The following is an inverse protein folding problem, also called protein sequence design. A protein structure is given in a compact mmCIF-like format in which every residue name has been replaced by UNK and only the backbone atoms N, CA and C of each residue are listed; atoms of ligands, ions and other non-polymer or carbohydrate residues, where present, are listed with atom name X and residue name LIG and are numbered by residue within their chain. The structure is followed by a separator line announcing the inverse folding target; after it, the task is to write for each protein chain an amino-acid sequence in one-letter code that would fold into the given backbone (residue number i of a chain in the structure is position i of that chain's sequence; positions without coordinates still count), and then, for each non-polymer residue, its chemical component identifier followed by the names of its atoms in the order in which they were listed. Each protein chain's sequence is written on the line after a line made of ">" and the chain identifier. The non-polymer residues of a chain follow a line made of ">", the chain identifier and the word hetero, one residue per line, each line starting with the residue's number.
data_IF_964799754971
#
_entry.id   IF_964799754971
#
_cell.length_a   1.000
_cell.length_b   1.000
_cell.length_c   1.000
_cell.angle_alpha   90.00
_cell.angle_beta   90.00
_cell.angle_gamma   90.00
#
_symmetry.space_group_name_H-M   'P 1'
#
loop_
_entity.id
_entity.type
_entity.pdbx_description
1 polymer ?
#
# COMPACT_ATOMS: atom_id res chain seq x y z
N UNK A 1 11.19 28.40 -11.49
CA UNK A 1 11.33 27.89 -9.90
C UNK A 1 9.86 27.50 -8.79
N UNK A 2 8.73 28.36 -9.42
CA UNK A 2 7.50 28.47 -8.76
C UNK A 2 7.32 27.09 -9.29
N UNK A 3 6.81 26.95 -10.37
CA UNK A 3 6.59 25.85 -11.23
C UNK A 3 7.14 24.33 -10.51
N UNK A 4 8.09 24.10 -10.41
CA UNK A 4 8.66 23.08 -9.39
C UNK A 4 8.50 22.77 -8.48
N UNK A 5 8.25 24.06 -7.76
CA UNK A 5 7.60 24.19 -6.65
C UNK A 5 6.53 23.41 -6.52
N UNK A 6 5.21 23.98 -6.99
CA UNK A 6 3.90 23.79 -6.93
C UNK A 6 3.88 22.31 -7.61
N UNK A 7 4.69 21.47 -8.90
CA UNK A 7 4.72 20.29 -9.63
C UNK A 7 5.32 19.63 -7.81
N UNK A 8 6.08 19.71 -7.19
CA UNK A 8 6.76 18.91 -5.80
C UNK A 8 5.41 18.75 -4.77
N UNK A 9 4.79 20.02 -4.58
CA UNK A 9 3.66 20.22 -3.46
C UNK A 9 2.56 19.03 -3.93
N UNK A 10 2.20 18.72 -5.20
CA UNK A 10 0.79 18.10 -5.73
C UNK A 10 1.67 16.92 -5.99
N UNK A 11 2.77 16.65 -6.41
CA UNK A 11 3.40 15.41 -5.73
C UNK A 11 3.07 14.51 -4.49
N UNK A 12 3.61 15.22 -3.99
CA UNK A 12 3.67 14.83 -2.25
C UNK A 12 2.69 14.87 -1.28
N UNK A 13 1.14 15.40 -2.27
CA UNK A 13 0.21 14.99 -1.90
C UNK A 13 -0.53 13.95 -2.27
N UNK A 14 -0.51 13.77 -3.44
CA UNK A 14 -0.75 12.52 -4.37
C UNK A 14 0.09 11.28 -3.64
N UNK A 15 1.13 10.97 -2.96
CA UNK A 15 1.65 9.89 -2.66
C UNK A 15 1.60 9.77 -1.36
N UNK A 16 1.02 10.71 -0.63
CA UNK A 16 0.69 10.35 1.02
C UNK A 16 -0.98 11.01 0.89
N UNK A 17 -1.69 9.88 1.42
CA UNK A 17 -3.19 10.53 1.98
C UNK A 17 -3.22 10.40 3.51
N UNK A 18 -4.46 11.35 4.09
CA UNK A 18 -4.60 10.98 5.23
C UNK A 18 -5.18 9.54 5.80
N UNK A 19 -5.78 9.09 4.89
CA UNK A 19 -6.45 7.71 5.23
C UNK A 19 -5.31 6.64 5.13
N UNK A 20 -4.23 7.03 4.25
CA UNK A 20 -3.12 5.76 3.71
C UNK A 20 -2.70 5.10 5.14
N UNK A 21 -2.83 3.52 5.16
CA UNK A 21 -2.47 2.89 6.20
C UNK A 21 -0.62 2.97 6.16
N UNK A 22 -0.35 3.21 7.38
CA UNK A 22 1.00 3.36 7.83
C UNK A 22 2.09 2.18 8.71
N UNK A 23 2.89 1.28 8.64
CA UNK A 23 3.63 0.56 8.42
C UNK A 23 5.11 1.48 9.37
N UNK A 24 5.44 1.07 10.44
CA UNK A 24 7.03 1.49 11.20
C UNK A 24 6.24 2.36 12.24
N UNK A 25 7.22 3.75 12.47
CA UNK A 25 7.43 4.76 12.87
C UNK A 25 6.58 5.75 11.99
N UNK A 26 5.68 6.33 12.11
CA UNK A 26 4.38 7.54 12.12
C UNK A 26 5.62 8.82 11.80
N UNK A 27 6.69 9.01 12.43
CA UNK A 27 6.96 10.32 12.26
C UNK A 27 8.86 9.95 11.68
N UNK A 28 8.98 8.72 10.96
CA UNK A 28 9.92 8.46 10.38
C UNK A 28 9.88 9.51 9.25
N UNK A 29 11.74 9.81 8.96
CA UNK A 29 12.36 10.97 8.01
C UNK A 29 12.26 10.23 6.77
N UNK A 30 12.05 9.12 6.39
CA UNK A 30 11.99 7.96 5.31
C UNK A 30 10.57 7.55 5.37
N UNK A 31 10.11 7.88 4.30
CA UNK A 31 8.28 7.17 3.67
C UNK A 31 8.92 6.49 2.13
N UNK A 32 8.78 5.23 2.32
CA UNK A 32 8.38 3.91 1.47
C UNK A 32 6.83 4.13 0.94
N UNK A 33 6.53 4.61 0.10
CA UNK A 33 5.19 4.68 -0.60
C UNK A 33 5.57 3.97 -1.53
N UNK A 34 4.32 2.53 -0.93
CA UNK A 34 3.94 1.31 -2.60
C UNK A 34 2.39 1.47 -3.09
N UNK A 35 2.48 1.79 -4.02
CA UNK A 35 1.23 0.94 -4.84
C UNK A 35 1.39 -0.02 -5.10
N UNK A 36 0.21 -0.40 -4.10
CA UNK A 36 -0.31 -2.17 -3.80
C UNK A 36 -1.18 -2.46 -4.76
N UNK A 37 -1.39 -3.73 -5.19
CA UNK A 37 -2.51 -4.60 -5.72
C UNK A 37 -2.77 -5.86 -4.97
N UNK A 38 -3.96 -5.76 -4.02
CA UNK A 38 -3.56 -7.44 -3.28
C UNK A 38 -3.56 -8.66 -3.69
N UNK A 39 -3.81 -8.77 -5.24
CA UNK A 39 -3.86 -9.90 -6.47
C UNK A 39 -2.80 -10.25 -6.91
N UNK A 40 -1.96 -8.87 -6.50
CA UNK A 40 -0.39 -8.78 -7.35
C UNK A 40 0.47 -10.08 -6.46
N UNK A 41 1.29 -11.01 -7.21
CA UNK A 41 2.18 -11.81 -6.87
C UNK A 41 3.37 -11.07 -6.74
N UNK A 42 3.77 -10.28 -7.24
CA UNK A 42 4.77 -9.83 -6.90
C UNK A 42 4.94 -9.21 -5.89
N UNK A 43 4.04 -8.09 -5.54
CA UNK A 43 3.16 -7.56 -4.64
C UNK A 43 3.70 -8.13 -3.16
N UNK A 44 2.99 -9.76 -3.61
CA UNK A 44 3.06 -10.72 -2.16
C UNK A 44 4.21 -10.98 -1.97
N UNK A 45 5.31 -10.96 -2.86
CA UNK A 45 6.78 -11.45 -3.15
C UNK A 45 7.77 -10.21 -1.83
N UNK A 46 7.13 -9.23 -2.55
CA UNK A 46 7.78 -7.86 -1.90
C UNK A 46 7.23 -7.40 -0.59
N UNK A 47 6.04 -7.56 -0.57
CA UNK A 47 5.25 -7.47 1.11
C UNK A 47 6.50 -7.70 2.46
N UNK A 48 6.94 -9.11 2.45
CA UNK A 48 7.61 -8.98 3.39
C UNK A 48 9.72 -8.91 3.44
N UNK A 49 9.47 -8.80 2.10
CA UNK A 49 11.45 -7.49 1.97
C UNK A 49 10.80 -6.30 2.79
N UNK A 50 10.13 -5.32 2.00
CA UNK A 50 9.62 -3.86 2.87
C UNK A 50 9.39 -4.08 3.86
N UNK A 51 8.80 -5.03 4.65
CA UNK A 51 8.36 -5.07 5.91
C UNK A 51 10.01 -5.28 6.96
N UNK A 52 10.40 -5.71 5.58
CA UNK A 52 11.85 -6.14 7.00
C UNK A 52 13.08 -4.66 6.86
N UNK A 53 12.92 -4.17 5.78
CA UNK A 53 13.72 -2.66 5.35
C UNK A 53 13.18 -1.95 6.48
N UNK A 54 11.80 -1.39 6.49
CA UNK A 54 11.18 -0.91 7.62
C UNK A 54 11.48 -1.60 9.43
N UNK A 55 11.21 -2.32 9.52
CA UNK A 55 11.64 -2.88 10.30
C UNK A 55 13.56 -2.73 11.24
N UNK A 56 14.43 -2.88 9.81
CA UNK A 56 15.78 -2.88 9.56
C UNK A 56 15.91 -0.99 10.20
N UNK A 57 15.13 -0.13 9.61
CA UNK A 57 15.57 1.26 10.17
C UNK A 57 15.82 2.05 11.39
N UNK A 58 15.39 1.04 11.96
CA UNK A 58 15.65 2.18 13.90
C UNK A 58 14.84 2.92 13.71
N UNK A 59 13.79 2.73 13.34
CA UNK A 59 12.38 3.88 13.34
C UNK A 59 12.56 5.07 12.39
N UNK A 60 13.91 4.89 11.45
CA UNK A 60 13.97 5.77 10.46
C UNK A 60 13.34 5.93 9.06
N UNK A 61 12.63 4.65 8.73
CA UNK A 61 11.71 4.75 7.39
C UNK A 61 10.21 3.90 7.85
N UNK A 62 9.39 4.43 7.39
CA UNK A 62 7.74 3.62 7.58
C UNK A 62 7.55 3.43 5.91
N UNK A 63 6.04 2.76 6.08
CA UNK A 63 5.77 2.15 4.61
C UNK A 63 4.44 2.86 4.63
N UNK A 64 4.24 3.34 3.56
CA UNK A 64 2.52 3.91 3.32
C UNK A 64 2.22 3.15 1.93
N UNK A 65 0.65 2.72 2.35
CA UNK A 65 0.16 2.13 1.19
C UNK A 65 -0.58 2.72 0.34
N UNK A 66 -0.28 2.44 -0.79
CA UNK A 66 -1.59 3.20 -1.49
C UNK A 66 -2.16 1.95 -2.51
N UNK A 67 -3.29 2.34 -3.33
CA UNK A 67 -3.78 1.03 -4.12
C UNK A 67 -3.21 1.40 -5.11
N UNK A 68 -3.25 0.39 -6.10
CA UNK A 68 -3.54 0.53 -7.35
C UNK A 68 -4.04 -0.92 -7.92
N UNK A 69 -5.77 -0.82 -7.92
CA UNK A 69 -6.39 -2.63 -8.07
C UNK A 69 -6.17 -2.81 -10.12
N UNK A 70 -5.18 -3.27 -10.64
CA UNK A 70 -4.99 -3.71 -11.82
C UNK A 70 -5.61 -5.04 -12.24
N UNK A 71 -6.02 -5.66 -11.27
CA UNK A 71 -6.04 -7.13 -11.64
C UNK A 71 -7.90 -7.28 -11.13
N UNK A 72 -8.72 -7.83 -11.69
CA UNK A 72 -9.66 -8.02 -11.93
C UNK A 72 -10.06 -8.85 -10.41
N UNK A 73 -10.65 -8.26 -9.87
CA UNK A 73 -11.66 -8.07 -8.05
C UNK A 73 -10.99 -7.99 -7.44
N UNK A 74 -9.24 -7.37 -7.87
CA UNK A 74 -8.67 -6.67 -6.90
C UNK A 74 -9.70 -5.08 -5.87
N UNK A 75 -10.46 -4.59 -6.54
CA UNK A 75 -11.21 -3.89 -5.76
C UNK A 75 -12.21 -4.21 -4.85
N UNK A 76 -12.39 -5.43 -4.71
CA UNK A 76 -13.25 -6.27 -3.63
C UNK A 76 -12.14 -6.35 -2.65
N UNK A 77 -11.01 -6.60 -2.85
CA UNK A 77 -10.19 -7.46 -2.51
C UNK A 77 -9.67 -5.98 -0.92
N UNK A 78 -9.44 -4.86 -1.88
CA UNK A 78 -9.09 -3.19 -1.03
C UNK A 78 -10.22 -2.98 -0.26
N UNK A 79 -11.43 -3.31 -0.57
CA UNK A 79 -12.36 -3.00 0.51
C UNK A 79 -12.79 -3.50 1.42
N UNK A 80 -12.43 -5.00 1.37
CA UNK A 80 -12.09 -5.55 2.13
C UNK A 80 -11.01 -5.14 3.47
N UNK A 81 -9.96 -5.43 2.83
CA UNK A 81 -8.92 -4.61 3.72
C UNK A 81 -9.29 -3.68 4.52
N UNK A 82 -9.53 -2.12 3.83
CA UNK A 82 -10.00 -1.29 4.54
C UNK A 82 -11.48 -1.14 5.34
N UNK A 83 -11.99 -2.36 5.16
CA UNK A 83 -13.06 -2.49 6.39
C UNK A 83 -12.57 -2.99 7.30
N UNK A 84 -11.67 -3.75 7.38
CA UNK A 84 -10.62 -4.61 8.38
C UNK A 84 -9.86 -2.83 9.21
N UNK A 85 -9.69 -2.54 8.44
CA UNK A 85 -8.77 -1.12 8.88
C UNK A 85 -9.60 0.15 9.70
N UNK A 86 -10.62 0.26 9.82
CA UNK A 86 -11.90 0.82 10.05
C UNK A 86 -12.19 0.01 11.86
N UNK A 87 -11.49 -1.21 11.86
CA UNK A 87 -12.06 -1.64 13.19
C UNK A 87 -10.13 -1.99 13.89
N UNK A 88 -9.25 -1.38 13.41
CA UNK A 88 -7.70 -1.44 13.51
C UNK A 88 -6.83 -2.77 13.56
N UNK A 89 -7.76 -3.68 12.43
CA UNK A 89 -6.90 -4.95 11.51
C UNK A 89 -6.61 -4.74 10.46
N UNK A 90 -5.84 -3.61 9.62
CA UNK A 90 -5.57 -3.57 8.73
C UNK A 90 -4.53 -4.79 8.41
N UNK A 91 -3.68 -4.54 9.29
CA UNK A 91 -2.24 -5.22 9.33
C UNK A 91 -2.28 -6.99 9.19
N UNK A 92 -2.67 -7.34 10.11
CA UNK A 92 -3.47 -8.56 9.89
C UNK A 92 -4.00 -9.51 9.32
N UNK A 93 -5.29 -8.34 8.74
CA UNK A 93 -6.04 -8.76 7.39
C UNK A 93 -5.32 -8.50 5.90
N UNK A 94 -3.88 -7.36 5.90
CA UNK A 94 -3.10 -7.68 4.74
C UNK A 94 -2.14 -9.00 4.82
N UNK A 95 -1.86 -9.06 6.10
CA UNK A 95 -0.76 -10.31 5.96
C UNK A 95 -1.71 -11.70 5.68
N UNK A 96 -2.54 -11.61 6.12
CA UNK A 96 -3.24 -12.50 5.86
C UNK A 96 -3.91 -13.05 4.36
N UNK A 97 -4.23 -11.86 3.58
CA UNK A 97 -4.81 -11.74 2.37
C UNK A 97 -3.83 -12.11 1.71
N UNK A 98 -2.09 -12.13 1.52
CA UNK A 98 -0.92 -12.03 0.60
C UNK A 98 -0.74 -13.06 0.87
N UNK A 99 -0.61 -13.95 2.30
CA UNK A 99 -0.29 -15.39 2.70
C UNK A 99 -1.22 -16.29 2.28
N UNK A 100 -2.56 -16.03 1.92
CA UNK A 100 -3.79 -16.58 1.07
C UNK A 100 -4.01 -16.66 -0.71
N UNK A 101 -3.21 -15.54 -0.80
CA UNK A 101 -3.55 -14.84 -2.14
C UNK A 101 -3.90 -16.32 -3.23
N UNK A 102 -3.32 -16.96 -3.24
CA UNK A 102 -3.13 -18.37 -4.41
C UNK A 102 -4.49 -18.91 -4.26
N UNK A 103 -5.50 -18.63 -3.24
CA UNK A 103 -6.52 -19.41 -3.06
C UNK A 103 -7.95 -18.44 -3.41
N UNK A 104 -7.52 -16.97 -3.60
CA UNK A 104 -8.82 -16.38 -3.79
C UNK A 104 -8.20 -14.92 -5.11
N UNK A 105 -7.30 -14.99 -5.25
CA UNK A 105 -6.42 -13.91 -6.41
C UNK A 105 -6.14 -14.77 -7.32
N UNK A 106 -6.66 -15.73 -7.79
CA UNK A 106 -6.68 -16.97 -9.60
C UNK A 106 -6.91 -15.86 -10.68
N UNK A 107 -5.98 -15.94 -11.50
CA UNK A 107 -5.83 -15.03 -12.59
C UNK A 107 -7.41 -15.00 -13.51
N UNK A 108 -7.56 -16.91 -13.72
CA UNK A 108 -9.16 -17.07 -14.46
C UNK A 108 -10.03 -17.09 -13.76
N UNK A 109 -10.27 -17.04 -12.28
CA UNK A 109 -11.34 -17.04 -11.52
C UNK A 109 -11.01 -16.64 -10.14
N UNK A 110 -10.94 -14.95 -10.13
CA UNK A 110 -10.49 -14.70 -8.81
C UNK A 110 -12.09 -14.48 -8.09
N UNK A 111 -11.82 -14.67 -6.73
CA UNK A 111 -13.00 -14.94 -5.67
C UNK A 111 -12.71 -14.22 -4.96
N UNK A 112 -12.72 -12.70 -4.88
CA UNK A 112 -12.34 -12.44 -3.41
C UNK A 112 -13.09 -12.28 -2.24
N UNK A 113 -14.32 -13.00 -2.05
CA UNK A 113 -14.72 -12.09 -1.15
C UNK A 113 -14.80 -14.01 -0.35
N UNK A 114 -14.17 -14.96 -0.99
CA UNK A 114 -13.14 -15.47 0.08
C UNK A 114 -12.35 -15.33 1.07
N UNK A 115 -12.11 -13.64 1.12
CA UNK A 115 -10.89 -13.12 1.94
C UNK A 115 -12.08 -12.83 3.72
N UNK A 116 -13.60 -13.28 3.44
CA UNK A 116 -14.27 -12.91 4.26
C UNK A 116 -13.96 -14.27 5.11
N UNK A 117 -13.95 -15.03 4.83
CA UNK A 117 -13.51 -16.70 5.69
C UNK A 117 -12.22 -16.53 6.19
N UNK A 118 -11.23 -15.87 5.00
CA UNK A 118 -9.77 -16.05 5.20
C UNK A 118 -9.12 -15.53 6.15
N UNK A 119 -9.56 -14.01 6.64
CA UNK A 119 -9.58 -13.28 8.01
C UNK A 119 -10.42 -13.54 8.98
N UNK A 120 -11.63 -14.38 9.33
CA UNK A 120 -12.36 -14.53 10.37
C UNK A 120 -12.08 -14.69 11.48
N UNK A 121 -10.59 -15.24 11.62
CA UNK A 121 -9.66 -15.29 12.99
C UNK A 121 -9.52 -13.88 13.27
N UNK A 122 -8.87 -12.64 12.69
CA UNK A 122 -8.52 -12.18 13.35
C UNK A 122 -9.10 -11.10 14.61
N UNK A 123 -10.43 -11.20 14.50
CA UNK A 123 -11.25 -10.41 16.01
C UNK A 123 -11.68 -9.65 14.80
N UNK A 124 -12.67 -10.05 13.42
CA UNK A 124 -13.62 -8.91 12.81
C UNK A 124 -14.63 -8.42 13.72
N UNK A 125 -15.45 -7.86 13.93
CA UNK A 125 -16.85 -7.85 13.90
C UNK A 125 -17.21 -7.89 11.99
N UNK A 126 -17.57 -9.03 11.46
CA UNK A 126 -17.63 -9.32 10.77
C UNK A 126 -18.65 -9.15 9.37
N UNK A 127 -20.28 -8.45 10.62
CA UNK A 127 -21.11 -7.64 9.90
C UNK A 127 -21.07 -6.81 9.40
N UNK A 128 -20.31 -5.88 10.21
CA UNK A 128 -19.85 -4.27 10.03
C UNK A 128 -19.03 -4.18 9.23
N UNK A 129 -17.96 -5.46 9.52
CA UNK A 129 -17.33 -5.05 8.14
C UNK A 129 -17.67 -5.31 6.61
N UNK A 130 -18.14 -5.53 6.55
CA UNK A 130 -19.56 -6.41 4.88
C UNK A 130 -19.96 -4.79 4.81
N UNK A 131 -20.51 -4.11 5.76
CA UNK A 131 -21.48 -3.35 5.46
C UNK A 131 -20.74 -2.02 5.17
N UNK A 132 -19.38 -1.65 5.95
CA UNK A 132 -18.45 -0.89 5.81
C UNK A 132 -17.42 -0.99 4.07
N UNK A 133 -17.64 -2.44 4.11
CA UNK A 133 -17.14 -2.69 2.55
C UNK A 133 -17.79 -2.09 1.53
N UNK A 134 -18.57 -1.85 1.54
CA UNK A 134 -20.40 -1.52 0.66
C UNK A 134 -20.40 0.17 0.47
N UNK A 135 -19.77 0.68 1.74
CA UNK A 135 -20.66 1.72 2.10
C UNK A 135 -19.44 3.47 1.11
N UNK A 136 -19.91 4.48 1.36
CA UNK A 136 -19.40 5.44 0.02
C UNK A 136 -17.69 5.70 1.02
N UNK A 137 -17.83 5.55 2.02
CA UNK A 137 -16.71 6.09 2.54
C UNK A 137 -15.19 5.53 1.54
N UNK A 138 -15.07 4.21 2.17
CA UNK A 138 -14.31 3.33 1.34
C UNK A 138 -14.27 3.17 -0.45
N UNK A 139 -15.39 3.73 -0.73
CA UNK A 139 -15.54 3.62 -2.51
C UNK A 139 -14.92 5.20 -2.63
N UNK A 140 -14.85 6.41 -2.08
CA UNK A 140 -14.52 7.68 -1.98
C UNK A 140 -12.99 7.24 -1.73
N UNK A 141 -12.26 6.86 -0.86
CA UNK A 141 -11.11 6.47 -0.90
C UNK A 141 -10.38 5.97 -1.78
N UNK A 142 -10.86 4.88 -2.39
CA UNK A 142 -10.34 3.66 -3.16
C UNK A 142 -10.19 4.86 -4.79
N UNK A 143 -11.72 5.40 -4.77
CA UNK A 143 -11.28 6.38 -6.36
C UNK A 143 -10.58 7.40 -6.13
N UNK A 144 -9.46 7.81 -4.69
CA UNK A 144 -8.86 8.68 -4.61
C UNK A 144 -7.82 8.22 -5.18
N UNK A 145 -7.26 7.11 -4.52
CA UNK A 145 -5.77 6.22 -4.56
C UNK A 145 -5.86 6.10 -6.21
N UNK A 146 -6.91 5.69 -6.66
CA UNK A 146 -7.27 5.52 -8.39
C UNK A 146 -6.40 6.91 -9.08
N UNK A 147 -7.10 7.38 -8.67
CA UNK A 147 -6.64 9.13 -9.23
C UNK A 147 -5.45 9.11 -9.18
N UNK A 148 -4.67 9.36 -7.83
CA UNK A 148 -3.13 9.61 -7.80
C UNK A 148 -2.05 8.45 -8.34
N UNK A 149 -2.97 7.21 -8.05
CA UNK A 149 -1.96 6.20 -9.51
C UNK A 149 -2.04 6.80 -10.77
N UNK A 150 -3.07 7.36 -11.17
CA UNK A 150 -3.03 7.70 -12.90
C UNK A 150 -2.34 9.05 -12.90
N UNK A 151 -2.17 9.69 -12.15
CA UNK A 151 -1.65 11.12 -11.93
C UNK A 151 -0.05 11.05 -11.65
N UNK A 152 0.28 9.71 -11.03
CA UNK A 152 1.89 9.42 -10.62
C UNK A 152 1.71 8.62 -11.97
N UNK A 153 1.56 8.36 -13.06
CA UNK A 153 1.73 7.33 -13.84
C UNK A 153 2.19 6.00 -13.43
N UNK A 154 1.73 5.77 -12.22
CA UNK A 154 1.92 4.31 -11.73
C UNK A 154 1.02 3.39 -12.76
N UNK A 155 1.66 2.71 -13.74
CA UNK A 155 0.98 1.25 -14.39
C UNK A 155 0.92 -0.12 -13.79
N UNK A 156 1.80 -0.25 -13.11
CA UNK A 156 2.40 -1.83 -12.84
C UNK A 156 2.53 -1.39 -11.06
N UNK A 157 2.19 -2.82 -10.52
CA UNK A 157 2.75 -3.54 -9.55
C UNK A 157 3.52 -3.80 -8.53
N UNK A 158 4.07 -3.89 -7.84
CA UNK A 158 4.08 -2.79 -6.96
C UNK A 158 4.88 -1.73 -7.26
N UNK A 159 4.34 -0.48 -7.16
CA UNK A 159 5.04 0.98 -7.83
C UNK A 159 5.56 1.14 -6.54
N UNK A 160 6.86 1.96 -6.37
CA UNK A 160 7.86 2.29 -5.11
C UNK A 160 8.28 4.03 -5.61
N UNK A 161 7.91 4.63 -4.63
CA UNK A 161 8.16 6.29 -4.11
C UNK A 161 9.34 5.93 -2.73
N UNK A 162 10.18 6.90 -2.96
CA UNK A 162 11.36 7.29 -1.92
C UNK A 162 11.32 8.46 -1.22
N UNK A 163 10.55 8.92 -0.55
CA UNK A 163 10.87 10.35 -0.02
C UNK A 163 10.50 11.42 -1.45
N UNK A 164 9.41 10.76 -2.23
CA UNK A 164 9.32 11.34 -3.86
C UNK A 164 9.56 10.98 -4.85
N UNK A 165 10.50 10.32 -4.67
CA UNK A 165 11.68 10.11 -5.89
C UNK A 165 11.00 8.53 -6.25
N UNK A 166 10.77 8.27 -7.63
CA UNK A 166 9.96 6.85 -8.25
C UNK A 166 11.17 6.11 -8.01
N UNK A 167 11.08 4.53 -7.92
CA UNK A 167 11.82 3.23 -8.00
C UNK A 167 11.69 3.30 -9.70
N UNK A 168 12.93 3.94 -10.52
CA UNK A 168 12.78 3.82 -11.63
C UNK A 168 12.93 2.11 -12.37
N UNK A 169 14.00 1.15 -11.63
CA UNK A 169 14.45 0.00 -12.28
C UNK A 169 13.88 -0.26 -11.01
N UNK A 170 12.82 -1.45 -11.26
CA UNK A 170 12.62 -2.43 -10.30
C UNK A 170 13.24 -3.70 -9.80
N UNK A 171 13.70 -3.97 -8.03
CA UNK A 171 14.29 -4.75 -7.84
C UNK A 171 14.13 -4.31 -6.44
N UNK A 172 14.59 -5.87 -5.48
CA UNK A 172 15.14 -5.59 -4.02
C UNK A 172 16.50 -5.25 -3.84
N UNK A 173 17.56 -4.92 -4.45
CA UNK A 173 18.79 -4.39 -4.32
C UNK A 173 18.46 -3.32 -4.48
N UNK A 174 17.79 -2.74 -5.84
CA UNK A 174 17.07 -1.20 -6.46
C UNK A 174 16.47 -0.58 -5.09
N UNK A 175 15.62 -1.20 -4.44
CA UNK A 175 14.96 -0.32 -3.51
C UNK A 175 15.39 -0.16 -2.45
N UNK A 176 16.48 -0.92 -2.21
CA UNK A 176 16.90 -0.94 -1.10
C UNK A 176 17.90 0.30 -1.19
N UNK A 177 18.75 0.29 -2.35
CA UNK A 177 19.63 1.26 -2.56
C UNK A 177 18.95 2.76 -2.46
N UNK A 178 17.74 2.92 -3.09
CA UNK A 178 17.20 4.09 -3.27
C UNK A 178 16.73 4.50 -1.60
N UNK A 179 16.28 3.31 -0.78
CA UNK A 179 16.12 4.12 0.94
C UNK A 179 17.33 4.42 1.47
N UNK A 180 18.48 3.66 1.25
CA UNK A 180 19.65 3.93 2.03
C UNK A 180 20.37 5.66 0.75
N UNK A 181 19.99 5.83 0.14
CA UNK A 181 20.65 7.29 -0.54
C UNK A 181 19.35 8.11 0.45
N UNK A 182 18.06 8.17 0.49
CA UNK A 182 17.06 9.17 1.13
C UNK A 182 17.34 8.84 2.40
N UNK A 183 17.58 8.07 3.23
CA UNK A 183 18.74 7.85 4.64
C UNK A 183 19.50 8.56 4.41
N UNK A 184 20.50 8.82 3.93
CA UNK A 184 21.64 9.69 3.91
C UNK A 184 21.50 11.19 3.78
N UNK A 185 20.97 11.57 2.91
CA UNK A 185 20.16 12.80 2.73
C UNK A 185 19.66 13.39 4.03
N UNK A 186 18.94 12.77 4.87
CA UNK A 186 18.15 13.24 6.24
C UNK A 186 19.21 12.82 7.45
N UNK A 187 19.95 12.25 7.25
CA UNK A 187 21.37 12.53 8.33
C UNK A 187 22.25 13.15 8.39
N UNK A 188 22.35 14.20 6.94
CA UNK A 188 23.36 14.86 7.02
C UNK A 188 22.76 16.31 7.58
N UNK A 189 23.89 17.08 8.31
CA UNK A 189 23.67 18.45 8.74
C UNK A 189 23.50 19.58 8.05
#
# INVERSE_FOLDING_TARGET
>A
NQEVKQTALTNSDALVRQHSPIFGNPAAKVTIVEFLDPSCETCRAFYPIVKRMVNASFGQGRLVVRYAPLHQGSDTAVKILEAARLQGKYWEALERAMATQPQWAAHDRPQPELLWDLIGDIGLDTAKAKADATGPAIEQLLRQDVADMQALKVDRTPGFFVNGTPLREFGEAQLKALVEQEMKKTNSP
#
